data_IF_927463393489
#
_entry.id   IF_927463393489
#
_cell.length_a   1.000
_cell.length_b   1.000
_cell.length_c   1.000
_cell.angle_alpha   90.00
_cell.angle_beta   90.00
_cell.angle_gamma   90.00
#
_symmetry.space_group_name_H-M   'P 1'
#
loop_
_entity.id
_entity.type
_entity.pdbx_description
1 polymer ?
#
# COMPACT_ATOMS: atom_id res chain seq x y z
N UNK A 1 -11.25 -13.31 -54.87
CA UNK A 1 -11.29 -12.15 -56.41
C UNK A 1 -10.89 -10.50 -55.35
N UNK A 2 -9.27 -10.15 -56.00
CA UNK A 2 -8.80 -8.48 -55.57
C UNK A 2 -8.67 -8.16 -54.27
N UNK A 3 -7.45 -7.96 -53.40
CA UNK A 3 -6.99 -7.04 -52.73
C UNK A 3 -7.51 -5.73 -53.37
N UNK A 4 -7.88 -4.41 -52.26
CA UNK A 4 -7.54 -3.23 -52.63
C UNK A 4 -6.86 -2.69 -51.34
N UNK A 5 -5.79 -2.14 -51.52
CA UNK A 5 -5.35 -1.67 -51.23
C UNK A 5 -4.77 0.20 -51.33
N UNK A 6 -4.71 0.92 -50.61
CA UNK A 6 -4.18 2.34 -50.71
C UNK A 6 -4.47 2.57 -49.56
N UNK A 7 -3.59 3.78 -48.84
CA UNK A 7 -2.34 4.03 -48.43
C UNK A 7 -2.73 5.97 -48.50
N UNK A 8 -2.44 6.42 -47.18
CA UNK A 8 -3.11 7.46 -46.60
C UNK A 8 -2.47 7.92 -45.65
N UNK A 9 -1.02 8.35 -44.59
CA UNK A 9 -0.57 9.51 -44.74
C UNK A 9 1.17 9.11 -44.28
N UNK A 10 1.68 9.51 -44.65
CA UNK A 10 2.95 9.81 -44.04
C UNK A 10 3.31 11.11 -43.57
N UNK A 11 3.25 11.40 -42.01
CA UNK A 11 3.67 12.81 -41.54
C UNK A 11 5.11 12.65 -40.70
N UNK A 12 5.97 13.68 -41.04
CA UNK A 12 7.16 13.36 -40.95
C UNK A 12 7.64 13.36 -39.47
N UNK A 13 8.50 13.32 -39.31
CA UNK A 13 9.48 12.70 -38.06
C UNK A 13 10.74 13.44 -37.92
N UNK A 14 11.01 14.95 -38.45
CA UNK A 14 11.92 15.21 -38.17
C UNK A 14 12.72 15.25 -36.95
N UNK A 15 13.57 14.45 -36.26
CA UNK A 15 14.30 14.55 -35.27
C UNK A 15 15.44 14.70 -35.10
N UNK A 16 15.04 15.91 -34.74
CA UNK A 16 16.77 17.03 -34.82
C UNK A 16 18.03 15.60 -33.34
N UNK A 17 18.64 15.61 -34.24
CA UNK A 17 20.14 14.60 -33.53
C UNK A 17 20.70 15.86 -32.84
N UNK A 18 20.80 15.70 -31.22
CA UNK A 18 21.97 16.16 -30.45
C UNK A 18 22.31 15.35 -29.88
N UNK A 19 23.95 15.01 -30.22
CA UNK A 19 24.54 14.56 -29.65
C UNK A 19 25.44 15.46 -28.63
N UNK A 20 25.38 15.00 -27.36
CA UNK A 20 26.13 16.33 -26.23
C UNK A 20 26.12 15.81 -25.09
N UNK A 21 26.74 14.31 -24.56
CA UNK A 21 26.52 14.20 -23.35
C UNK A 21 28.22 14.19 -22.64
N UNK A 22 28.34 15.46 -22.73
CA UNK A 22 29.75 16.08 -21.71
C UNK A 22 29.25 14.79 -20.11
N UNK A 23 30.28 14.19 -20.19
CA UNK A 23 30.43 14.04 -18.66
C UNK A 23 31.02 14.43 -18.10
N UNK A 24 30.13 15.44 -16.90
CA UNK A 24 30.92 16.66 -15.83
C UNK A 24 31.84 15.17 -15.02
N UNK A 25 33.20 14.96 -14.84
CA UNK A 25 33.68 14.38 -14.07
C UNK A 25 33.64 15.54 -12.68
N UNK A 26 32.85 15.16 -12.21
CA UNK A 26 33.15 15.78 -10.15
C UNK A 26 33.96 15.22 -9.62
N UNK A 27 34.88 15.81 -9.65
CA UNK A 27 36.44 15.60 -8.69
C UNK A 27 35.96 15.94 -7.28
N UNK A 28 35.59 15.09 -6.55
CA UNK A 28 35.67 15.60 -5.54
C UNK A 28 37.26 15.60 -4.92
N UNK A 29 37.19 16.94 -4.52
CA UNK A 29 38.93 17.10 -4.13
C UNK A 29 39.01 16.51 -2.76
N UNK A 30 39.08 15.12 -2.68
CA UNK A 30 40.03 14.04 -1.81
C UNK A 30 40.91 14.85 -0.79
N UNK A 31 40.69 15.24 0.93
CA UNK A 31 41.67 16.18 1.47
C UNK A 31 42.92 15.38 1.43
N UNK A 32 44.07 15.43 0.74
CA UNK A 32 44.92 14.96 1.41
C UNK A 32 45.10 14.67 2.64
N UNK A 33 45.07 14.11 4.18
CA UNK A 33 45.55 14.41 5.34
C UNK A 33 47.01 13.94 4.67
N UNK A 34 48.26 15.08 4.89
CA UNK A 34 49.67 14.39 4.63
C UNK A 34 49.93 14.42 6.34
N UNK A 35 50.71 13.16 6.63
CA UNK A 35 51.22 12.89 7.87
C UNK A 35 52.07 13.94 8.02
N UNK A 36 52.34 14.10 9.01
CA UNK A 36 53.01 14.67 10.16
C UNK A 36 53.69 15.61 10.46
N UNK A 37 53.46 17.28 10.43
CA UNK A 37 54.76 18.03 11.12
C UNK A 37 54.08 19.32 12.40
N UNK A 38 54.83 19.16 13.01
CA UNK A 38 55.23 19.92 13.97
C UNK A 38 53.88 20.89 14.79
N UNK A 39 53.13 21.32 15.32
CA UNK A 39 51.97 21.96 15.53
C UNK A 39 52.95 22.65 16.48
N UNK A 40 52.96 24.42 15.76
CA UNK A 40 52.68 25.51 16.47
C UNK A 40 51.54 25.48 17.45
N UNK A 41 51.65 25.76 18.97
CA UNK A 41 51.07 25.86 20.13
C UNK A 41 50.66 27.40 19.66
N UNK A 42 48.92 27.86 19.49
CA UNK A 42 48.57 29.00 19.90
C UNK A 42 47.86 29.19 18.62
N UNK A 43 46.17 29.27 19.01
CA UNK A 43 45.48 30.43 18.72
C UNK A 43 44.10 29.46 19.07
N UNK A 44 43.52 30.74 20.07
CA UNK A 44 42.45 30.31 20.61
C UNK A 44 41.24 30.30 19.35
N UNK A 45 40.67 28.83 18.75
CA UNK A 45 39.88 29.00 17.78
C UNK A 45 38.11 29.79 18.86
N UNK A 46 37.98 31.33 18.05
CA UNK A 46 36.89 31.97 18.37
C UNK A 46 35.71 31.07 18.29
N UNK A 47 34.80 30.37 19.45
CA UNK A 47 33.84 30.32 19.62
C UNK A 47 32.60 30.90 18.42
N UNK A 48 32.61 30.69 17.48
CA UNK A 48 31.52 31.09 16.47
C UNK A 48 29.77 30.69 17.21
N UNK A 49 29.88 31.50 17.51
CA UNK A 49 28.06 31.47 18.70
C UNK A 49 27.51 31.09 17.38
N UNK A 50 26.96 29.93 17.14
CA UNK A 50 25.60 29.27 16.31
C UNK A 50 24.69 30.36 16.59
N UNK A 51 23.75 31.23 15.66
CA UNK A 51 23.29 31.85 16.26
C UNK A 51 21.53 31.47 16.86
N UNK A 52 21.24 31.97 17.66
CA UNK A 52 20.15 31.92 18.69
C UNK A 52 18.72 31.52 17.21
N UNK A 53 18.44 30.03 17.15
CA UNK A 53 17.64 29.92 16.17
C UNK A 53 16.28 30.60 16.67
N UNK A 54 15.46 31.30 15.56
CA UNK A 54 13.80 31.67 16.21
C UNK A 54 12.97 30.55 15.91
N UNK A 55 12.97 30.23 16.98
CA UNK A 55 11.54 28.76 16.88
C UNK A 55 10.37 29.23 16.64
N UNK A 56 9.95 30.40 17.14
CA UNK A 56 8.76 30.50 16.48
C UNK A 56 8.56 30.89 15.18
N UNK A 57 9.53 31.33 14.36
CA UNK A 57 9.45 31.72 12.80
C UNK A 57 9.28 30.19 12.00
N UNK A 58 10.49 28.99 12.22
CA UNK A 58 10.50 27.53 11.81
C UNK A 58 8.86 27.20 12.13
N UNK A 59 8.35 27.38 13.34
CA UNK A 59 7.15 26.55 13.83
C UNK A 59 6.04 26.79 12.69
N UNK A 60 6.27 28.27 12.75
CA UNK A 60 5.40 28.93 11.65
C UNK A 60 5.06 28.31 10.24
N UNK A 61 5.99 28.06 9.98
CA UNK A 61 6.78 27.73 8.70
C UNK A 61 6.40 26.06 8.28
N UNK A 62 7.07 25.44 9.04
CA UNK A 62 6.36 24.18 10.20
C UNK A 62 4.75 23.73 9.27
N UNK A 63 3.98 24.94 10.37
CA UNK A 63 2.46 24.58 10.57
C UNK A 63 1.67 24.77 9.22
N UNK A 64 2.48 25.74 7.88
CA UNK A 64 2.47 25.88 7.08
C UNK A 64 2.55 24.79 5.94
N UNK A 65 3.93 23.83 6.24
CA UNK A 65 3.63 22.53 5.20
C UNK A 65 2.32 21.56 5.70
N UNK A 66 2.13 21.80 7.13
CA UNK A 66 1.03 20.75 7.69
C UNK A 66 -0.13 21.25 6.94
N UNK A 67 -0.31 22.33 7.22
CA UNK A 67 -1.98 22.79 6.44
C UNK A 67 -2.02 22.86 4.52
N UNK A 68 -1.03 22.51 4.19
CA UNK A 68 -0.86 22.42 2.95
C UNK A 68 -0.68 23.53 2.03
N UNK A 69 -0.39 24.86 2.80
CA UNK A 69 -0.10 26.49 2.42
C UNK A 69 1.24 26.93 1.28
N UNK A 70 1.86 25.80 1.58
CA UNK A 70 3.44 26.03 1.42
C UNK A 70 4.12 24.18 1.05
N UNK A 71 4.75 24.20 -0.18
CA UNK A 71 4.83 23.24 -0.67
C UNK A 71 6.59 23.11 0.14
N UNK A 72 6.96 22.09 0.40
CA UNK A 72 8.57 21.64 0.88
C UNK A 72 9.35 22.04 -0.18
N UNK A 73 11.09 22.91 -0.33
CA UNK A 73 11.88 22.74 -1.45
C UNK A 73 12.88 23.12 -0.53
N UNK A 74 13.89 22.65 -1.65
CA UNK A 74 15.40 23.19 -1.31
C UNK A 74 15.80 24.55 -1.34
N UNK A 75 15.08 24.80 0.14
CA UNK A 75 15.46 26.11 0.70
C UNK A 75 15.63 26.10 2.05
N UNK A 76 16.34 27.34 3.18
CA UNK A 76 16.40 27.26 4.24
C UNK A 76 15.43 26.65 5.69
N UNK A 77 14.20 27.53 4.82
CA UNK A 77 13.11 27.26 5.64
C UNK A 77 12.33 25.39 6.42
N UNK A 78 13.13 25.00 5.14
CA UNK A 78 12.80 23.21 4.96
C UNK A 78 13.64 22.65 5.87
N UNK A 79 14.63 23.21 5.69
CA UNK A 79 16.17 22.52 6.55
C UNK A 79 16.34 22.99 7.47
N UNK A 80 15.98 24.02 8.09
CA UNK A 80 15.86 24.14 9.54
C UNK A 80 14.40 23.55 10.36
N UNK A 81 13.77 23.17 9.53
CA UNK A 81 12.31 22.26 10.16
C UNK A 81 12.83 21.11 10.16
N UNK A 82 13.79 20.69 9.29
CA UNK A 82 14.03 18.79 9.12
C UNK A 82 15.50 19.08 10.39
N UNK A 83 16.30 19.94 10.48
CA UNK A 83 16.97 20.27 12.02
C UNK A 83 16.41 20.00 13.24
N UNK A 84 15.11 20.51 13.09
CA UNK A 84 14.62 20.38 14.50
C UNK A 84 13.93 18.53 14.81
N UNK A 85 13.86 17.79 14.03
CA UNK A 85 13.72 16.56 14.23
C UNK A 85 15.33 15.80 15.41
N UNK A 86 16.46 16.62 15.51
CA UNK A 86 17.48 16.73 16.02
C UNK A 86 17.49 17.25 17.44
N UNK A 87 16.81 18.05 17.98
CA UNK A 87 16.66 19.06 19.01
C UNK A 87 16.85 18.07 20.12
N UNK A 88 17.13 18.50 21.23
CA UNK A 88 17.32 17.34 22.58
C UNK A 88 15.27 17.42 23.10
N UNK A 89 14.96 18.73 22.73
CA UNK A 89 13.50 18.82 23.35
C UNK A 89 12.41 18.22 22.42
N UNK A 90 12.58 16.69 23.19
CA UNK A 90 11.53 16.14 22.57
C UNK A 90 9.72 15.97 22.91
N UNK A 91 9.53 17.34 23.64
CA UNK A 91 8.02 17.99 23.21
C UNK A 91 7.55 17.94 21.56
N UNK A 92 8.46 18.81 21.20
CA UNK A 92 8.44 19.27 19.68
C UNK A 92 8.66 17.57 18.69
N UNK A 93 9.21 17.05 18.87
CA UNK A 93 9.58 15.65 17.84
C UNK A 93 8.13 15.33 17.29
N UNK A 94 7.41 15.06 17.77
CA UNK A 94 5.81 14.33 18.06
C UNK A 94 5.43 15.46 16.35
N UNK A 95 5.61 16.77 16.38
CA UNK A 95 4.84 18.14 15.74
C UNK A 95 6.35 18.03 14.45
N UNK A 96 7.61 17.99 14.76
CA UNK A 96 8.34 18.04 13.70
C UNK A 96 8.49 17.00 12.88
N UNK A 97 8.00 15.83 12.97
CA UNK A 97 8.10 14.47 12.57
C UNK A 97 6.75 14.09 11.72
N UNK A 98 5.44 14.74 11.94
CA UNK A 98 4.65 15.04 11.13
C UNK A 98 5.15 15.83 9.80
N UNK A 99 5.69 17.19 9.97
CA UNK A 99 6.72 17.92 9.17
C UNK A 99 7.52 17.34 7.98
N UNK A 100 7.91 16.21 8.92
CA UNK A 100 9.11 15.45 7.89
C UNK A 100 8.70 14.77 7.22
N UNK A 101 7.32 13.68 7.76
CA UNK A 101 6.30 13.03 7.22
C UNK A 101 5.79 13.60 5.47
N UNK A 102 5.38 14.89 5.55
CA UNK A 102 4.84 16.34 4.55
C UNK A 102 6.47 16.19 3.71
N UNK A 103 7.26 16.38 4.47
CA UNK A 103 8.36 16.60 3.12
C UNK A 103 8.68 15.56 2.63
N UNK A 104 9.16 14.19 3.34
CA UNK A 104 9.36 13.40 2.82
C UNK A 104 8.47 13.09 1.75
N UNK A 105 7.30 12.59 1.73
CA UNK A 105 6.25 12.35 0.95
C UNK A 105 6.09 13.61 -0.30
N UNK A 106 6.62 14.75 -0.49
CA UNK A 106 6.28 15.94 -1.47
C UNK A 106 8.14 16.10 -2.01
N UNK A 107 9.23 15.25 -1.58
CA UNK A 107 10.23 15.59 -1.85
C UNK A 107 10.63 15.51 -3.49
N UNK A 108 11.00 16.38 -4.22
CA UNK A 108 11.92 16.46 -5.75
C UNK A 108 12.94 17.33 -5.52
N UNK A 109 13.46 16.46 -7.05
CA UNK A 109 14.71 17.54 -7.87
C UNK A 109 15.85 17.42 -6.49
N UNK A 110 16.37 18.75 -6.10
CA UNK A 110 17.15 18.81 -5.44
C UNK A 110 17.10 18.52 -3.95
N UNK A 111 15.98 18.85 -3.16
CA UNK A 111 15.50 18.35 -1.93
C UNK A 111 15.76 17.14 -1.60
N UNK A 112 14.87 16.35 -3.37
CA UNK A 112 15.23 14.71 -2.79
C UNK A 112 16.30 13.95 -2.61
N UNK A 113 17.82 14.65 -3.04
CA UNK A 113 18.95 14.32 -3.13
C UNK A 113 19.78 14.10 -1.57
N UNK A 114 19.13 14.77 -0.69
CA UNK A 114 19.36 14.99 1.08
C UNK A 114 18.21 14.70 1.87
N UNK A 115 17.31 14.17 1.43
CA UNK A 115 16.66 13.78 2.33
C UNK A 115 16.88 12.14 2.73
N UNK A 116 17.44 11.46 2.03
CA UNK A 116 17.80 10.34 2.51
C UNK A 116 18.18 10.18 3.99
N UNK A 117 19.74 11.01 3.59
CA UNK A 117 20.48 11.63 5.17
C UNK A 117 19.98 11.60 6.00
N UNK A 118 18.67 12.89 5.93
CA UNK A 118 17.94 12.82 7.07
C UNK A 118 17.64 11.48 7.05
N UNK A 119 16.42 10.44 6.91
CA UNK A 119 15.95 9.54 7.17
C UNK A 119 16.99 8.65 8.38
N UNK A 120 18.59 8.24 7.33
CA UNK A 120 19.14 7.60 8.03
C UNK A 120 19.47 7.85 9.14
N UNK A 121 19.94 9.15 9.42
CA UNK A 121 20.39 10.12 10.28
C UNK A 121 19.05 10.12 11.79
N UNK A 122 18.00 9.98 11.32
CA UNK A 122 16.42 9.94 12.26
C UNK A 122 16.34 8.40 12.68
N UNK A 123 16.85 7.91 12.05
CA UNK A 123 16.19 6.38 12.15
C UNK A 123 17.64 6.33 13.29
N UNK A 124 18.55 6.53 12.91
CA UNK A 124 19.71 6.27 14.23
C UNK A 124 19.73 6.66 15.24
N UNK A 125 19.58 7.81 15.85
CA UNK A 125 19.25 8.62 16.47
C UNK A 125 18.23 8.31 17.26
N UNK A 126 16.73 7.91 16.90
CA UNK A 126 15.70 7.85 17.33
C UNK A 126 15.03 6.25 16.84
N UNK A 127 15.50 4.67 16.74
CA UNK A 127 14.95 4.17 16.26
C UNK A 127 13.68 3.63 17.07
N UNK A 128 13.75 3.11 18.55
CA UNK A 128 12.01 3.02 18.88
C UNK A 128 11.15 3.62 18.50
N UNK A 129 11.26 5.27 18.33
CA UNK A 129 10.35 6.00 17.71
C UNK A 129 10.26 6.12 15.96
N UNK A 130 11.54 5.92 15.61
CA UNK A 130 11.35 5.50 13.90
C UNK A 130 9.92 4.57 13.85
N UNK A 131 10.39 3.74 14.52
CA UNK A 131 10.04 2.02 13.83
C UNK A 131 8.24 2.19 14.22
N UNK A 132 8.33 2.62 15.77
CA UNK A 132 6.89 2.86 16.12
C UNK A 132 6.04 3.89 15.61
N UNK A 133 6.23 4.77 14.85
CA UNK A 133 5.63 5.39 13.92
C UNK A 133 5.85 5.02 12.25
N UNK A 134 6.64 4.46 11.89
CA UNK A 134 6.82 3.66 10.85
C UNK A 134 5.82 2.48 10.34
N UNK A 135 4.88 1.77 11.79
CA UNK A 135 4.03 0.52 11.76
C UNK A 135 2.88 1.70 10.88
N UNK A 136 2.60 2.77 11.38
CA UNK A 136 1.50 3.70 11.42
C UNK A 136 1.27 4.08 9.53
N UNK A 137 2.80 4.35 9.18
CA UNK A 137 2.51 4.86 7.66
C UNK A 137 1.29 3.85 6.80
N UNK A 138 1.21 4.68 5.64
CA UNK A 138 1.13 4.62 4.55
C UNK A 138 1.82 3.15 3.66
N UNK A 139 1.49 2.93 2.95
CA UNK A 139 2.17 1.47 1.97
C UNK A 139 3.05 2.85 1.10
N UNK A 140 2.06 3.93 0.53
CA UNK A 140 3.30 4.49 -0.23
C UNK A 140 3.90 5.71 0.46
N UNK A 141 3.86 5.28 1.66
CA UNK A 141 4.88 6.59 2.43
C UNK A 141 6.11 5.45 3.23
N UNK A 142 5.61 4.45 3.28
CA UNK A 142 6.73 3.73 3.61
C UNK A 142 7.66 3.34 2.63
N UNK A 143 6.89 3.41 1.10
CA UNK A 143 7.97 3.55 0.24
C UNK A 143 8.90 4.50 -0.32
N UNK A 144 8.37 5.48 -0.01
CA UNK A 144 8.96 6.82 -0.19
C UNK A 144 10.60 6.80 0.81
N UNK A 145 10.29 6.39 1.74
CA UNK A 145 11.12 6.30 3.24
C UNK A 145 12.55 5.76 2.39
N UNK A 146 11.83 3.88 2.14
CA UNK A 146 12.79 2.93 1.80
C UNK A 146 13.60 3.65 0.45
N UNK A 147 13.03 4.04 -0.76
CA UNK A 147 13.63 4.53 -2.03
C UNK A 147 14.47 5.60 -1.39
N UNK A 148 14.19 6.64 -0.48
CA UNK A 148 15.51 7.62 -0.14
C UNK A 148 16.66 6.91 0.73
N UNK A 149 16.17 5.96 1.66
CA UNK A 149 17.08 5.40 2.21
C UNK A 149 18.11 4.70 1.16
N UNK A 150 17.53 3.93 0.48
CA UNK A 150 17.90 3.15 -0.36
C UNK A 150 19.32 4.09 -1.77
N UNK A 151 18.90 4.97 -2.51
CA UNK A 151 19.58 6.29 -2.81
C UNK A 151 20.70 6.40 -1.99
N UNK A 152 20.78 6.56 -0.47
CA UNK A 152 21.50 6.95 0.16
C UNK A 152 22.70 6.10 0.37
N UNK A 153 22.16 4.98 0.63
CA UNK A 153 23.45 3.38 0.60
C UNK A 153 23.67 3.17 -0.94
N UNK A 154 23.05 3.51 -2.06
CA UNK A 154 23.87 3.39 -3.55
C UNK A 154 24.60 4.64 -3.61
N UNK A 155 24.52 5.84 -2.89
CA UNK A 155 25.96 6.45 -3.25
C UNK A 155 26.93 6.90 -2.54
N UNK A 156 26.93 6.43 -1.33
CA UNK A 156 27.65 6.14 -0.74
C UNK A 156 29.20 5.38 -0.93
N UNK A 157 28.41 4.57 -2.27
CA UNK A 157 29.82 4.01 -3.13
C UNK A 157 30.98 2.98 -2.29
N UNK A 158 30.75 2.47 -1.49
CA UNK A 158 31.48 1.25 -1.81
C UNK A 158 30.38 -0.02 -1.79
N UNK A 159 30.59 -1.69 -1.21
CA UNK A 159 29.88 -2.62 -1.32
C UNK A 159 28.97 -2.25 -0.21
N UNK A 160 27.48 -1.31 -0.85
CA UNK A 160 26.19 -1.24 -0.11
C UNK A 160 25.69 -1.97 0.61
N UNK A 161 25.90 -3.76 0.33
CA UNK A 161 25.06 -4.71 1.30
C UNK A 161 26.41 -4.45 2.57
N UNK A 162 27.66 -4.51 2.53
CA UNK A 162 28.04 -4.34 3.74
C UNK A 162 27.96 -3.08 4.45
N UNK A 163 27.43 -1.88 3.78
CA UNK A 163 26.96 -0.59 4.58
C UNK A 163 25.79 -0.72 5.78
N UNK A 164 24.64 -1.30 4.43
CA UNK A 164 23.25 -1.87 4.97
C UNK A 164 23.38 -2.67 5.84
N UNK A 165 24.15 -3.49 6.15
CA UNK A 165 24.37 -4.04 6.99
C UNK A 165 24.90 -4.03 8.20
N UNK A 166 26.14 -2.86 8.34
CA UNK A 166 26.36 -2.77 9.49
C UNK A 166 25.51 -1.47 9.99
N UNK A 167 25.02 -0.56 9.42
CA UNK A 167 24.09 0.70 10.06
C UNK A 167 23.43 -0.30 10.31
N UNK A 168 22.27 -1.55 10.00
CA UNK A 168 21.25 -2.10 10.57
C UNK A 168 22.10 -2.33 11.91
N UNK A 169 23.01 -3.04 11.80
CA UNK A 169 23.55 -3.97 12.91
C UNK A 169 23.65 -3.11 13.81
N UNK A 170 24.05 -1.85 14.00
CA UNK A 170 24.36 -0.49 14.66
C UNK A 170 23.50 -0.29 15.29
N UNK A 171 22.33 -0.38 14.89
CA UNK A 171 21.07 0.37 15.26
C UNK A 171 20.68 -0.79 16.33
N UNK A 172 20.61 -2.07 15.99
CA UNK A 172 20.24 -3.35 16.42
C UNK A 172 21.10 -3.57 17.78
N UNK A 173 22.31 -3.15 18.05
CA UNK A 173 23.63 -3.82 19.24
C UNK A 173 23.37 -2.23 19.53
N UNK A 174 23.25 -1.25 19.06
CA UNK A 174 23.52 0.30 19.55
C UNK A 174 21.54 0.72 21.35
N UNK A 175 20.87 0.21 20.57
CA UNK A 175 20.02 0.51 21.22
C UNK A 175 19.08 -0.62 21.52
N UNK A 176 18.53 -0.56 22.79
CA UNK A 176 17.30 -2.11 23.30
C UNK A 176 15.94 -1.78 22.78
N UNK A 177 16.05 -2.62 21.18
CA UNK A 177 14.77 -2.53 20.62
C UNK A 177 13.60 -3.30 21.96
N UNK A 178 12.70 -2.82 22.36
CA UNK A 178 12.30 -2.94 23.49
C UNK A 178 11.34 -4.36 23.28
N UNK A 179 10.85 -4.56 21.62
CA UNK A 179 9.91 -5.94 21.50
C UNK A 179 10.53 -6.53 20.46
N UNK A 180 10.15 -7.84 19.95
CA UNK A 180 10.65 -8.55 18.86
C UNK A 180 9.88 -8.34 17.60
N UNK A 181 8.99 -7.34 18.09
CA UNK A 181 7.84 -6.84 17.00
C UNK A 181 8.90 -5.58 16.20
N UNK A 182 9.27 -4.92 17.25
CA UNK A 182 10.26 -3.75 16.69
C UNK A 182 11.54 -4.46 15.72
N UNK A 183 12.31 -5.64 16.41
CA UNK A 183 13.53 -6.23 15.98
C UNK A 183 12.70 -6.60 14.36
N UNK A 184 11.69 -7.46 14.41
CA UNK A 184 10.71 -7.54 13.05
C UNK A 184 10.87 -6.75 12.05
N UNK A 185 10.47 -5.46 12.64
CA UNK A 185 10.12 -4.20 11.56
C UNK A 185 11.16 -3.68 10.93
N UNK A 186 12.73 -3.77 12.11
CA UNK A 186 13.63 -2.96 11.45
C UNK A 186 14.64 -3.90 10.92
N UNK A 187 13.97 -5.16 10.52
CA UNK A 187 14.55 -6.28 9.48
C UNK A 187 14.12 -6.39 8.11
N UNK A 188 12.30 -6.28 7.89
CA UNK A 188 11.72 -5.58 7.21
C UNK A 188 12.41 -4.63 6.56
N UNK A 189 12.21 -3.48 7.70
CA UNK A 189 12.87 -1.89 6.82
C UNK A 189 14.75 -2.47 6.00
N UNK A 190 15.27 -3.39 6.43
CA UNK A 190 16.52 -3.33 6.57
C UNK A 190 16.14 -4.13 4.41
N UNK A 191 14.97 -5.16 4.95
CA UNK A 191 15.27 -5.87 3.38
C UNK A 191 14.83 -5.20 2.50
N UNK A 192 13.62 -3.98 2.54
CA UNK A 192 13.21 -3.60 1.50
C UNK A 192 14.64 -2.13 1.00
N UNK A 193 15.24 -1.96 1.83
CA UNK A 193 16.28 -0.88 1.43
C UNK A 193 17.44 -1.72 0.71
N UNK A 194 17.64 -3.04 1.09
CA UNK A 194 18.39 -3.79 0.65
C UNK A 194 18.16 -3.85 -0.71
N UNK A 195 16.59 -4.52 -1.26
CA UNK A 195 16.11 -4.69 -2.34
C UNK A 195 16.09 -3.29 -3.45
N UNK A 196 15.80 -2.36 -2.78
CA UNK A 196 15.55 -1.11 -3.52
C UNK A 196 16.54 -0.63 -3.97
N UNK A 197 17.81 -0.55 -3.17
CA UNK A 197 19.59 -0.51 -3.50
C UNK A 197 19.55 -1.22 -4.27
N UNK A 198 19.48 -2.72 -4.88
CA UNK A 198 19.63 -3.22 -5.79
C UNK A 198 19.54 -3.13 -6.72
N UNK A 199 17.95 -2.73 -6.74
CA UNK A 199 17.31 -2.44 -8.23
C UNK A 199 17.89 -0.82 -8.61
N UNK A 200 18.49 -0.10 -7.99
CA UNK A 200 18.97 1.12 -8.58
C UNK A 200 20.17 0.72 -9.00
N UNK A 201 21.28 -0.12 -8.73
CA UNK A 201 22.53 -1.05 -9.50
C UNK A 201 21.97 -1.69 -10.38
N UNK A 202 20.84 -1.75 -10.48
CA UNK A 202 20.75 -3.05 -11.48
C UNK A 202 20.74 -2.27 -13.49
N UNK A 203 19.86 -1.22 -12.85
CA UNK A 203 19.49 -0.07 -14.09
C UNK A 203 18.25 -0.40 -14.45
N UNK A 204 17.45 -1.36 -14.05
CA UNK A 204 16.26 -1.39 -13.72
C UNK A 204 15.57 0.29 -13.65
N UNK A 205 14.81 0.63 -14.69
CA UNK A 205 14.25 2.21 -14.04
C UNK A 205 12.71 1.62 -13.49
N UNK A 206 13.08 1.28 -12.37
CA UNK A 206 11.97 1.36 -11.32
C UNK A 206 11.60 2.64 -11.06
N UNK A 207 10.53 3.04 -11.96
CA UNK A 207 9.32 3.58 -11.72
C UNK A 207 8.70 2.85 -10.74
N UNK A 208 8.55 3.10 -9.25
CA UNK A 208 7.46 2.33 -8.26
C UNK A 208 7.13 1.17 -8.47
N UNK A 209 6.34 0.65 -9.70
CA UNK A 209 6.21 -0.91 -10.02
C UNK A 209 7.18 -1.87 -9.26
N UNK A 210 8.28 -1.56 -9.43
CA UNK A 210 9.10 -2.78 -9.32
C UNK A 210 9.18 -3.15 -7.67
N UNK A 211 8.98 -2.53 -6.54
CA UNK A 211 9.16 -2.74 -5.13
C UNK A 211 8.06 -3.19 -4.85
N UNK A 212 6.33 -2.72 -5.47
CA UNK A 212 5.85 -3.44 -5.38
C UNK A 212 5.90 -5.06 -6.18
N UNK A 213 6.66 -5.07 -7.07
CA UNK A 213 6.76 -6.58 -7.41
C UNK A 213 7.45 -7.41 -6.48
N UNK A 214 7.82 -6.82 -5.65
CA UNK A 214 8.83 -7.48 -4.30
C UNK A 214 7.93 -7.61 -3.00
N UNK A 215 6.54 -7.15 -3.34
CA UNK A 215 5.80 -7.04 -2.23
C UNK A 215 5.77 -8.21 -2.15
N UNK A 216 5.88 -9.58 -0.93
CA UNK A 216 5.21 -10.93 -0.89
C UNK A 216 3.89 -10.62 -0.03
N UNK A 217 3.11 -11.08 -1.38
CA UNK A 217 1.32 -11.34 -0.86
C UNK A 217 1.26 -12.22 0.32
N UNK A 218 1.61 -11.96 1.30
CA UNK A 218 1.90 -13.40 2.75
C UNK A 218 0.52 -12.66 3.30
N UNK A 219 0.44 -14.12 3.99
CA UNK A 219 -1.27 -13.54 5.19
C UNK A 219 -0.72 -12.50 6.27
N UNK A 220 0.57 -11.91 6.20
CA UNK A 220 0.39 -10.73 7.00
C UNK A 220 0.25 -9.44 6.63
N UNK A 221 0.50 -9.53 5.22
CA UNK A 221 0.35 -8.16 4.71
C UNK A 221 -1.41 -8.04 4.44
N UNK A 222 -1.80 -9.19 4.18
CA UNK A 222 -3.48 -9.31 4.01
C UNK A 222 -4.18 -8.95 5.32
N UNK A 223 -3.51 -9.72 6.66
CA UNK A 223 -4.47 -9.27 7.83
C UNK A 223 -3.62 -7.55 8.17
N UNK A 224 -2.80 -6.82 7.55
CA UNK A 224 -2.36 -6.09 8.14
C UNK A 224 -3.42 -4.68 7.00
N UNK A 225 -3.49 -5.29 6.10
CA UNK A 225 -4.77 -4.37 5.03
C UNK A 225 -6.31 -4.82 5.24
N UNK A 226 -6.67 -5.41 6.22
CA UNK A 226 -8.06 -5.86 7.05
C UNK A 226 -8.60 -5.53 8.34
N UNK A 227 -9.69 -5.78 8.28
CA UNK A 227 -10.41 -5.73 10.12
C UNK A 227 -10.38 -7.39 10.26
N UNK A 228 -10.51 -7.48 11.81
CA UNK A 228 -11.33 -8.28 12.07
C UNK A 228 -13.11 -8.96 11.29
N UNK A 229 -13.18 -10.22 11.14
CA UNK A 229 -13.82 -10.86 10.61
C UNK A 229 -15.56 -10.20 11.37
N UNK A 230 -16.56 -9.40 10.50
CA UNK A 230 -17.45 -9.60 11.66
C UNK A 230 -18.42 -10.59 11.60
N UNK A 231 -20.00 -9.80 12.46
CA UNK A 231 -20.69 -11.72 12.19
C UNK A 231 -21.45 -11.42 11.02
N UNK A 232 -21.50 -10.28 10.98
CA UNK A 232 -22.98 -10.28 9.97
C UNK A 232 -22.79 -9.45 8.43
N UNK A 233 -22.77 -9.85 7.43
CA UNK A 233 -22.98 -9.63 6.03
C UNK A 233 -23.91 -8.54 5.75
N UNK A 234 -23.45 -6.98 5.32
CA UNK A 234 -24.19 -6.13 5.05
C UNK A 234 -23.68 -5.24 4.38
N UNK A 235 -23.63 -5.57 2.95
CA UNK A 235 -22.90 -4.65 1.99
C UNK A 235 -23.16 -3.19 1.35
N UNK A 236 -24.50 -3.40 2.12
CA UNK A 236 -24.95 -1.74 2.04
C UNK A 236 -24.40 -0.91 2.89
N UNK A 237 -23.81 -1.62 4.04
CA UNK A 237 -23.09 -0.08 5.49
C UNK A 237 -21.60 -0.91 4.98
N UNK A 238 -20.90 -1.06 4.16
CA UNK A 238 -19.94 -0.97 3.76
C UNK A 238 -19.24 0.11 3.13
N UNK A 239 -18.48 0.85 3.76
CA UNK A 239 -17.59 2.33 3.45
C UNK A 239 -16.81 2.02 2.35
N UNK A 240 -16.81 1.82 1.71
CA UNK A 240 -15.70 1.01 0.39
C UNK A 240 -14.44 2.36 0.11
N UNK A 241 -14.64 3.31 0.53
CA UNK A 241 -13.77 4.69 0.04
C UNK A 241 -12.82 4.30 1.35
N UNK A 242 -13.23 4.30 2.17
CA UNK A 242 -12.14 4.00 3.65
C UNK A 242 -11.08 2.76 3.51
N UNK A 243 -11.62 1.93 2.47
CA UNK A 243 -10.65 0.52 2.95
C UNK A 243 -9.55 0.70 1.67
N UNK A 244 -8.64 0.05 1.97
CA UNK A 244 -7.10 -0.26 1.15
C UNK A 244 -7.75 -1.24 -0.50
N UNK A 245 -7.41 -0.52 -1.25
CA UNK A 245 -7.36 -1.27 -2.45
C UNK A 245 -6.61 -2.37 -2.91
N UNK A 246 -7.28 -3.35 -2.72
CA UNK A 246 -5.94 -4.67 -3.84
C UNK A 246 -5.10 -3.93 -4.84
N UNK A 247 -3.94 -4.09 -4.79
CA UNK A 247 -2.68 -4.27 -5.54
C UNK A 247 -3.21 -4.69 -6.90
N UNK A 248 -2.67 -4.43 -8.51
CA UNK A 248 -3.45 -5.29 -9.51
C UNK A 248 -2.79 -6.82 -9.79
N UNK A 249 -1.44 -6.70 -8.91
CA UNK A 249 -0.48 -7.81 -8.94
C UNK A 249 -0.84 -9.02 -8.37
N UNK A 250 -1.84 -8.70 -7.09
CA UNK A 250 -2.50 -9.42 -6.00
C UNK A 250 -3.62 -10.32 -7.02
N UNK A 251 -4.20 -9.53 -7.39
CA UNK A 251 -5.46 -9.70 -8.24
C UNK A 251 -5.27 -10.53 -9.35
N UNK A 252 -4.40 -10.11 -10.11
CA UNK A 252 -3.35 -11.23 -11.15
C UNK A 252 -2.71 -12.51 -10.58
N UNK A 253 -2.37 -12.86 -9.80
CA UNK A 253 -1.68 -13.49 -9.18
C UNK A 253 -1.80 -14.60 -8.34
N UNK A 254 -3.25 -14.07 -7.54
CA UNK A 254 -3.26 -14.76 -6.60
C UNK A 254 -4.77 -14.78 -6.29
N UNK A 255 -5.78 -14.29 -7.21
CA UNK A 255 -7.08 -14.26 -7.11
C UNK A 255 -7.54 -15.15 -8.66
N UNK A 256 -7.46 -13.96 -9.91
CA UNK A 256 -7.61 -14.46 -11.07
C UNK A 256 -7.36 -15.70 -11.90
N UNK A 257 -6.36 -16.52 -11.28
CA UNK A 257 -5.76 -17.67 -11.99
C UNK A 257 -7.02 -18.97 -11.49
N UNK A 258 -7.84 -18.75 -10.32
CA UNK A 258 -8.88 -19.37 -9.38
C UNK A 258 -10.27 -19.07 -9.73
N UNK A 259 -11.19 -20.35 -9.76
CA UNK A 259 -12.20 -20.52 -10.42
C UNK A 259 -12.82 -20.05 -9.21
N UNK A 260 -14.06 -19.28 -8.66
CA UNK A 260 -15.25 -18.71 -8.15
C UNK A 260 -15.94 -19.89 -8.25
N UNK A 261 -15.98 -20.71 -6.94
CA UNK A 261 -16.75 -21.80 -6.72
C UNK A 261 -18.27 -21.65 -6.28
N UNK A 262 -18.61 -20.48 -5.64
CA UNK A 262 -19.76 -19.74 -5.13
C UNK A 262 -20.11 -18.80 -6.55
N UNK A 263 -20.89 -18.83 -6.98
CA UNK A 263 -21.38 -17.30 -7.25
C UNK A 263 -20.63 -17.25 -8.96
N UNK A 264 -20.48 -16.25 -9.05
CA UNK A 264 -20.43 -15.34 -10.73
C UNK A 264 -19.39 -13.63 -10.28
N UNK A 265 -18.44 -13.53 -11.30
CA UNK A 265 -18.39 -14.11 -12.31
C UNK A 265 -17.35 -15.94 -12.25
N UNK A 266 -17.10 -16.27 -12.75
CA UNK A 266 -16.52 -18.02 -13.27
C UNK A 266 -14.82 -17.46 -12.27
N UNK A 267 -14.05 -16.06 -13.37
CA UNK A 267 -13.20 -15.53 -12.45
C UNK A 267 -13.09 -14.03 -12.65
N UNK A 268 -12.18 -13.87 -11.56
CA UNK A 268 -12.41 -12.33 -11.71
C UNK A 268 -11.12 -11.52 -12.64
N UNK A 269 -11.37 -10.48 -13.08
CA UNK A 269 -10.09 -10.04 -13.88
C UNK A 269 -9.43 -8.63 -12.69
N UNK A 270 -8.35 -8.41 -13.45
CA UNK A 270 -7.20 -7.24 -12.92
C UNK A 270 -7.52 -6.13 -14.02
N UNK A 271 -8.50 -5.86 -15.23
CA UNK A 271 -8.62 -4.87 -15.88
C UNK A 271 -9.18 -3.35 -14.94
N UNK A 272 -9.98 -3.95 -14.03
CA UNK A 272 -10.16 -2.80 -13.01
C UNK A 272 -9.58 -2.62 -11.76
N UNK A 273 -8.31 -2.68 -11.40
CA UNK A 273 -8.11 -3.14 -10.00
C UNK A 273 -8.45 -1.88 -8.31
N UNK A 274 -8.45 -0.73 -9.38
CA UNK A 274 -9.30 0.14 -8.42
C UNK A 274 -10.10 -0.27 -7.89
N UNK A 275 -11.44 -1.11 -8.06
CA UNK A 275 -12.76 -1.85 -7.66
C UNK A 275 -12.60 -2.65 -6.93
N UNK A 276 -11.51 -3.04 -6.38
CA UNK A 276 -11.07 -4.04 -5.50
C UNK A 276 -10.44 -3.66 -3.93
N UNK A 277 -11.29 -3.44 -3.16
CA UNK A 277 -10.82 -3.11 -1.78
C UNK A 277 -10.86 -4.61 -0.43
N UNK A 278 -10.05 -4.21 0.27
CA UNK A 278 -9.73 -5.45 1.38
C UNK A 278 -10.54 -4.92 2.58
N UNK A 279 -11.33 -6.08 2.98
CA UNK A 279 -12.38 -6.03 4.12
C UNK A 279 -12.03 -6.12 5.23
N UNK A 280 -11.95 -8.00 5.37
CA UNK A 280 -11.81 -8.72 6.66
C UNK A 280 -10.87 -9.74 6.69
N UNK A 281 -10.61 -9.79 7.43
CA UNK A 281 -9.46 -11.36 8.21
C UNK A 281 -9.15 -12.18 9.29
N UNK A 282 -9.91 -13.51 9.05
CA UNK A 282 -10.08 -14.41 9.87
C UNK A 282 -8.80 -15.49 9.98
N UNK A 283 -8.01 -16.09 10.89
CA UNK A 283 -7.17 -17.03 11.31
C UNK A 283 -8.04 -18.19 11.21
N UNK A 284 -7.75 -19.73 11.05
CA UNK A 284 -8.30 -20.83 11.02
C UNK A 284 -7.47 -21.84 11.33
N UNK A 285 -7.93 -23.43 12.20
CA UNK A 285 -6.63 -24.35 11.97
C UNK A 285 -5.77 -24.16 10.87
N UNK A 286 -6.09 -24.15 9.92
CA UNK A 286 -5.22 -25.20 8.63
C UNK A 286 -5.52 -24.22 7.95
N UNK A 287 -6.04 -22.95 7.65
CA UNK A 287 -5.82 -21.85 6.75
C UNK A 287 -6.00 -20.68 7.38
N UNK A 288 -5.95 -19.34 6.37
CA UNK A 288 -6.97 -18.58 6.92
C UNK A 288 -7.82 -17.77 5.55
N UNK A 289 -8.59 -17.00 6.15
CA UNK A 289 -10.07 -16.20 5.23
C UNK A 289 -9.80 -14.93 5.56
N UNK A 290 -10.06 -14.09 4.34
CA UNK A 290 -9.88 -13.13 4.08
C UNK A 290 -10.93 -12.17 2.95
N UNK A 291 -11.46 -11.28 3.61
CA UNK A 291 -12.75 -11.22 2.40
C UNK A 291 -12.47 -9.80 1.71
N UNK A 292 -13.00 -9.40 0.28
CA UNK A 292 -12.90 -8.35 -0.03
C UNK A 292 -14.09 -8.00 -1.07
N UNK A 293 -14.15 -6.33 -1.07
CA UNK A 293 -15.02 -6.38 -1.64
C UNK A 293 -15.37 -5.67 -3.25
N UNK A 294 -15.56 -6.16 -4.18
CA UNK A 294 -15.52 -5.38 -5.60
C UNK A 294 -17.02 -4.73 -5.95
N UNK A 295 -16.60 -3.48 -5.93
CA UNK A 295 -17.38 -2.39 -6.06
C UNK A 295 -17.52 -1.83 -7.37
N UNK A 296 -18.26 -2.30 -8.59
CA UNK A 296 -18.44 -1.75 -9.80
C UNK A 296 -19.19 -0.77 -10.22
N UNK A 297 -18.57 0.74 -10.13
CA UNK A 297 -19.46 1.86 -10.58
C UNK A 297 -20.85 1.65 -10.81
N UNK A 298 -20.89 0.72 -11.97
CA UNK A 298 -22.49 0.56 -11.99
C UNK A 298 -23.43 0.59 -11.72
N UNK A 299 -23.53 0.18 -9.75
CA UNK A 299 -24.36 0.01 -9.19
C UNK A 299 -23.96 -1.29 -8.38
N UNK A 300 -23.19 -2.09 -8.63
CA UNK A 300 -22.83 -3.40 -8.06
C UNK A 300 -21.84 -3.93 -7.22
N UNK A 301 -22.32 -4.11 -6.07
CA UNK A 301 -21.03 -4.88 -5.24
C UNK A 301 -21.49 -5.94 -4.46
N UNK A 302 -20.03 -6.64 -4.66
CA UNK A 302 -19.88 -8.23 -4.47
C UNK A 302 -19.04 -8.53 -3.13
N UNK A 303 -19.64 -9.33 -2.22
CA UNK A 303 -18.55 -9.66 -1.15
C UNK A 303 -18.08 -10.95 -1.61
N UNK A 304 -16.27 -11.03 -1.64
CA UNK A 304 -15.58 -12.04 -1.87
C UNK A 304 -15.14 -12.96 -0.69
N UNK A 305 -15.27 -13.82 -0.16
CA UNK A 305 -14.51 -14.96 0.73
C UNK A 305 -13.54 -15.55 -0.05
N UNK A 306 -12.13 -15.70 0.91
CA UNK A 306 -11.06 -16.29 0.40
C UNK A 306 -10.84 -16.61 0.95
N UNK A 307 -10.05 -18.29 0.76
CA UNK A 307 -9.67 -19.02 1.70
C UNK A 307 -7.90 -19.46 1.17
N UNK A 308 -6.96 -19.26 1.88
CA UNK A 308 -5.86 -19.27 1.31
C UNK A 308 -4.83 -20.19 2.65
N UNK A 309 -4.11 -21.02 1.85
CA UNK A 309 -3.36 -22.38 2.60
C UNK A 309 -2.27 -21.42 3.95
N UNK A 310 -2.08 -22.44 5.22
CA UNK A 310 -1.27 -20.67 5.90
C UNK A 310 0.95 -20.96 5.69
N UNK A 311 0.96 -22.37 4.88
CA UNK A 311 2.32 -22.89 4.85
C UNK A 311 2.59 -21.49 3.43
N UNK A 312 1.97 -21.46 2.41
CA UNK A 312 2.50 -21.36 1.39
C UNK A 312 1.44 -20.05 0.83
N UNK A 313 0.43 -19.39 1.42
CA UNK A 313 -0.48 -18.56 1.29
C UNK A 313 -1.46 -18.46 -0.28
N UNK A 314 -1.41 -19.66 -0.85
CA UNK A 314 -1.75 -20.04 -2.17
C UNK A 314 -3.24 -20.14 -1.72
N UNK A 315 -4.36 -19.60 -2.32
CA UNK A 315 -5.43 -19.83 -2.68
C UNK A 315 -6.17 -20.83 -3.03
N UNK A 316 -7.26 -21.40 -1.82
CA UNK A 316 -7.69 -22.80 -2.10
C UNK A 316 -8.75 -22.66 -2.76
N UNK A 317 -9.44 -21.75 -2.44
CA UNK A 317 -11.01 -21.21 -2.48
C UNK A 317 -11.58 -19.81 -2.85
N UNK A 318 -12.63 -19.94 -3.89
CA UNK A 318 -13.17 -18.44 -3.73
C UNK A 318 -14.72 -18.21 -3.89
N UNK A 319 -15.07 -17.28 -2.92
CA UNK A 319 -16.70 -17.88 -2.73
C UNK A 319 -17.59 -16.30 -3.02
N UNK A 320 -18.34 -16.12 -3.57
CA UNK A 320 -19.08 -14.62 -3.50
C UNK A 320 -20.28 -15.47 -2.28
N UNK A 321 -20.19 -14.02 -1.02
CA UNK A 321 -20.76 -14.86 0.25
C UNK A 321 -22.18 -13.46 0.45
N UNK A 322 -21.88 -12.89 -0.41
CA UNK A 322 -23.15 -11.59 -0.60
C UNK A 322 -22.89 -10.61 -1.89
N UNK A 323 -23.88 -9.80 -2.09
CA UNK A 323 -24.01 -9.14 -3.04
C UNK A 323 -25.07 -7.94 -2.90
N UNK A 324 -24.82 -6.79 -3.55
CA UNK A 324 -26.03 -5.62 -3.88
C UNK A 324 -25.57 -5.51 -5.00
N UNK A 325 -26.89 -5.28 -5.95
CA UNK A 325 -26.99 -4.35 -7.57
C UNK A 325 -28.18 -5.00 -8.03
N UNK A 326 -28.18 -4.72 -9.42
CA UNK A 326 -29.06 -4.87 -10.16
C UNK A 326 -28.70 -4.64 -11.91
N UNK A 327 -29.57 -5.10 -12.69
CA UNK A 327 -29.12 -4.61 -14.18
C UNK A 327 -30.29 -5.10 -15.02
N UNK A 328 -30.79 -4.24 -16.07
CA UNK A 328 -32.00 -4.29 -16.94
C UNK A 328 -33.09 -5.02 -16.87
N UNK A 329 -33.40 -3.97 -15.21
CA UNK A 329 -34.87 -4.85 -14.98
C UNK A 329 -34.82 -5.77 -13.87
N UNK A 330 -33.75 -6.70 -13.59
CA UNK A 330 -33.08 -7.46 -12.14
C UNK A 330 -32.47 -6.66 -11.06
N UNK A 331 -33.25 -6.86 -9.56
CA UNK A 331 -31.91 -6.47 -8.84
C UNK A 331 -32.27 -7.47 -7.99
N UNK A 332 -31.02 -7.90 -6.92
CA UNK A 332 -30.51 -8.53 -6.25
C UNK A 332 -29.82 -8.32 -5.28
N UNK A 333 -30.53 -8.71 -4.23
CA UNK A 333 -29.36 -8.32 -2.56
C UNK A 333 -29.30 -10.22 -2.03
N UNK A 334 -27.86 -10.54 -1.53
CA UNK A 334 -27.25 -11.46 -0.82
C UNK A 334 -26.69 -10.85 0.62
N UNK A 335 -27.58 -10.86 1.44
CA UNK A 335 -26.81 -10.30 2.83
C UNK A 335 -26.94 -11.88 3.65
N UNK A 336 -26.27 -11.83 5.07
CA UNK A 336 -25.95 -13.08 6.05
C UNK A 336 -25.35 -12.53 7.06
N UNK A 337 -25.35 -13.56 8.24
CA UNK A 337 -24.37 -13.60 9.51
C UNK A 337 -23.85 -14.64 9.66
N UNK A 338 -22.71 -15.43 10.21
CA UNK A 338 -22.02 -16.08 10.77
C UNK A 338 -22.50 -16.76 12.06
N UNK A 339 -23.33 -17.94 11.62
CA UNK A 339 -23.90 -18.62 12.60
C UNK A 339 -23.24 -19.77 13.71
N UNK A 340 -21.84 -19.79 12.72
CA UNK A 340 -20.70 -20.43 13.30
C UNK A 340 -19.32 -20.21 13.13
N UNK A 341 -18.30 -20.55 13.25
CA UNK A 341 -16.92 -19.88 12.83
C UNK A 341 -16.81 -20.55 11.55
N UNK A 342 -17.21 -21.19 10.81
CA UNK A 342 -17.24 -21.78 9.15
C UNK A 342 -18.33 -22.06 9.16
N UNK A 343 -19.91 -21.08 9.53
CA UNK A 343 -20.92 -21.57 8.71
C UNK A 343 -21.39 -19.77 8.80
N UNK A 344 -22.13 -19.99 7.39
CA UNK A 344 -22.83 -18.46 6.94
C UNK A 344 -24.25 -18.79 6.47
N UNK A 345 -25.05 -18.34 7.30
CA UNK A 345 -26.54 -18.38 6.87
C UNK A 345 -26.71 -17.06 5.91
N UNK A 346 -27.01 -17.44 4.92
CA UNK A 346 -27.56 -16.25 4.03
C UNK A 346 -28.92 -15.90 3.22
N UNK A 347 -29.28 -14.84 3.34
CA UNK A 347 -30.73 -14.70 2.59
C UNK A 347 -30.61 -13.95 1.19
N UNK A 348 -30.89 -14.39 -0.05
CA UNK A 348 -31.02 -14.28 -1.54
C UNK A 348 -32.21 -13.51 -1.37
N UNK A 349 -32.67 -12.01 -1.97
CA UNK A 349 -33.95 -11.53 -2.39
C UNK A 349 -33.45 -11.05 -3.67
N UNK A 350 -34.20 -11.37 -4.59
CA UNK A 350 -34.12 -10.92 -6.60
C UNK A 350 -35.69 -10.62 -6.65
N UNK A 351 -35.70 -9.20 -7.69
CA UNK A 351 -36.87 -9.14 -8.32
C UNK A 351 -36.49 -8.46 -9.61
N UNK A 352 -37.82 -9.32 -9.86
CA UNK A 352 -37.60 -9.29 -11.72
C UNK A 352 -38.73 -8.09 -11.90
N UNK A 353 -38.43 -7.40 -12.87
CA UNK A 353 -39.85 -6.55 -13.97
C UNK A 353 -39.00 -6.42 -14.92
N UNK A 354 -39.51 -7.46 -16.38
CA UNK A 354 -39.17 -8.12 -17.44
C UNK A 354 -39.45 -6.72 -18.09
N UNK A 355 -40.59 -6.08 -18.07
CA UNK A 355 -41.11 -5.27 -19.19
C UNK A 355 -41.38 -3.91 -18.41
N UNK A 356 -40.71 -3.45 -17.26
CA UNK A 356 -40.22 -2.48 -16.88
C UNK A 356 -41.45 -1.07 -16.79
N UNK A 357 -42.59 -1.91 -16.95
CA UNK A 357 -43.63 -1.13 -17.30
C UNK A 357 -44.59 -1.30 -15.47
N UNK A 358 -44.09 0.26 -15.20
CA UNK A 358 -44.76 0.49 -13.21
C UNK A 358 -46.43 0.10 -13.27
N UNK A 359 -47.27 -0.18 -14.15
CA UNK A 359 -48.57 -0.29 -14.15
C UNK A 359 -49.32 -1.82 -13.77
N UNK A 360 -48.10 -2.76 -14.56
CA UNK A 360 -48.72 -4.22 -14.22
C UNK A 360 -48.09 -4.30 -12.91
N UNK A 361 -48.56 -5.05 -12.06
CA UNK A 361 -47.91 -5.54 -10.70
C UNK A 361 -47.42 -6.75 -11.05
N UNK A 362 -46.31 -7.21 -11.98
CA UNK A 362 -45.71 -8.37 -12.86
C UNK A 362 -44.67 -8.69 -12.11
N UNK A 363 -43.97 -7.75 -11.07
CA UNK A 363 -42.93 -7.96 -10.41
C UNK A 363 -42.63 -9.29 -10.07
N UNK A 364 -41.46 -10.12 -10.00
CA UNK A 364 -41.43 -11.56 -9.96
C UNK A 364 -40.39 -11.67 -8.53
N UNK A 365 -40.61 -11.76 -7.34
CA UNK A 365 -39.81 -11.91 -6.10
C UNK A 365 -39.41 -12.98 -5.63
N UNK A 366 -38.20 -13.57 -5.78
CA UNK A 366 -37.60 -14.89 -5.43
C UNK A 366 -36.44 -14.27 -4.09
N UNK A 367 -37.04 -15.32 -3.24
CA UNK A 367 -36.27 -15.04 -1.70
C UNK A 367 -35.56 -16.60 -1.59
N UNK A 368 -34.38 -17.06 -1.61
CA UNK A 368 -33.75 -17.84 -0.88
C UNK A 368 -32.53 -18.29 0.35
N UNK A 369 -32.87 -18.80 0.99
CA UNK A 369 -32.46 -19.66 2.10
C UNK A 369 -31.60 -20.26 2.00
N UNK A 370 -29.98 -20.06 2.61
CA UNK A 370 -28.96 -20.64 2.20
C UNK A 370 -28.01 -20.88 3.06
N UNK A 371 -27.03 -21.99 3.21
CA UNK A 371 -25.98 -22.13 3.99
C UNK A 371 -24.53 -21.94 3.15
N UNK A 372 -23.71 -21.21 3.39
CA UNK A 372 -21.99 -21.51 3.00
C UNK A 372 -21.65 -22.13 4.00
N UNK A 373 -21.01 -22.98 4.01
CA UNK A 373 -19.91 -24.26 5.27
C UNK A 373 -18.56 -23.77 4.71
N UNK A 374 -17.90 -23.70 5.15
CA UNK A 374 -16.32 -23.98 4.59
C UNK A 374 -15.63 -24.86 5.42
N UNK A 375 -15.80 -26.21 4.78
CA UNK A 375 -14.74 -27.30 5.68
C UNK A 375 -13.39 -26.68 6.27
N UNK A 376 -12.71 -27.82 6.97
CA UNK A 376 -11.44 -27.91 7.62
C UNK A 376 -10.46 -27.43 7.07
N UNK A 377 -10.62 -27.61 5.30
CA UNK A 377 -9.46 -28.00 4.13
C UNK A 377 -9.56 -26.24 3.47
N UNK A 378 -10.65 -25.17 3.70
CA UNK A 378 -11.02 -24.52 3.81
C UNK A 378 -11.82 -23.87 1.84
N UNK A 379 -12.37 -25.63 1.54
CA UNK A 379 -13.69 -25.22 0.62
C UNK A 379 -14.98 -24.71 1.08
N UNK A 380 -15.42 -23.98 -0.12
CA UNK A 380 -17.18 -23.60 0.23
C UNK A 380 -17.72 -24.99 0.00
N UNK A 381 -19.02 -24.69 0.30
CA UNK A 381 -19.80 -25.75 0.03
C UNK A 381 -21.85 -24.57 0.33
N UNK A 382 -22.28 -24.90 -0.79
CA UNK A 382 -23.21 -23.59 -0.74
C UNK A 382 -24.44 -24.68 -0.70
N UNK A 383 -25.58 -24.69 0.30
CA UNK A 383 -26.65 -25.71 -0.06
C UNK A 383 -28.12 -24.50 0.57
N UNK A 384 -28.56 -24.54 -0.62
CA UNK A 384 -30.01 -24.21 -0.34
C UNK A 384 -31.16 -24.82 0.70
N UNK A 385 -31.76 -23.94 1.29
CA UNK A 385 -32.69 -24.86 2.42
C UNK A 385 -34.31 -24.87 1.88
N UNK A 386 -34.58 -23.35 1.88
CA UNK A 386 -35.81 -23.00 1.37
C UNK A 386 -35.35 -21.73 0.07
N UNK A 387 -36.06 -22.12 -0.93
CA UNK A 387 -36.74 -20.88 -1.64
C UNK A 387 -38.45 -20.90 -1.98
N UNK A 388 -38.46 -19.91 -2.22
CA UNK A 388 -39.83 -19.09 -2.05
C UNK A 388 -40.00 -17.87 -3.26
N UNK A 389 -41.15 -18.20 -4.28
CA UNK A 389 -41.41 -17.24 -5.26
C UNK A 389 -42.97 -16.44 -4.72
N UNK A 390 -42.57 -14.97 -5.27
CA UNK A 390 -44.07 -13.79 -5.46
C UNK A 390 -44.16 -13.64 -6.92
N UNK A 391 -45.05 -13.35 -7.40
CA UNK A 391 -45.59 -12.63 -8.37
C UNK A 391 -46.96 -11.79 -8.14
N UNK A 392 -46.46 -10.34 -8.13
CA UNK A 392 -46.68 -9.15 -7.04
C UNK A 392 -47.25 -9.71 -5.66
N UNK A 393 -48.60 -9.94 -5.47
CA UNK A 393 -48.77 -10.42 -3.68
C UNK A 393 -48.90 -11.69 -3.48
N UNK A 394 -48.95 -12.85 -4.27
CA UNK A 394 -49.28 -13.84 -4.66
C UNK A 394 -48.00 -14.61 -4.61
N UNK A 395 -47.58 -15.39 -3.31
CA UNK A 395 -47.04 -16.59 -3.65
C UNK A 395 -47.17 -17.87 -4.39
N UNK A 396 -46.30 -18.21 -4.99
CA UNK A 396 -46.48 -18.99 -6.12
C UNK A 396 -45.84 -20.56 -6.50
N UNK A 397 -44.44 -20.53 -5.35
CA UNK A 397 -44.08 -21.59 -5.00
C UNK A 397 -43.78 -21.34 -3.57
#
# INVERSE_FOLDING_TARGET
MKRIVYLVLILSLVSCNSRGTKKTKYERDSIQVSDENELPKGNEEAQVEKPKLNTTAIQKYAQLILENKVSPSDNNETFECLDQLFQENKKDLNFYFEVFRVIVKKSDGALSEVIGQYIVTFLRSYPNYFIERYTDFEFEEKMRFIDFMAYEFYFAGTDFKVEINEFFAGINNAQNLDSDDQIRTLSEIKELVTKATEGIIAGSNLKNNSILDSVEFDSNYIRSKTSPLSKTIDIEKINVALLEKLPKKFISEHLSPYKIEIGYPEHLTDDYPDEYVFLEFKVFENFNLYTFVHDNETCCRTLYAVTIGKENNNTINIGVIGYEGGDGGWVGKQYGSWTSEAIIETTTTSDYDEDLIESNNNTEVDTTWSFIKIDQNGYFEKTDSLAVKYIGDKKVE
#
